data_IF_993805889775
#
_entry.id   IF_993805889775
#
_cell.length_a   1.000
_cell.length_b   1.000
_cell.length_c   1.000
_cell.angle_alpha   90.00
_cell.angle_beta   90.00
_cell.angle_gamma   90.00
#
_symmetry.space_group_name_H-M   'P 1'
#
loop_
_entity.id
_entity.type
_entity.pdbx_description
1 polymer ?
#
# COMPACT_ATOMS: atom_id res chain seq x y z
N UNK A 1 -10.60 -6.35 8.76
CA UNK A 1 -9.50 -6.83 8.17
C UNK A 1 -9.77 -7.68 7.38
N UNK A 2 -10.95 -7.74 6.98
CA UNK A 2 -11.24 -8.80 6.21
C UNK A 2 -11.03 -8.94 4.49
N UNK A 3 -10.68 -7.70 4.23
CA UNK A 3 -9.90 -6.83 2.74
C UNK A 3 -8.33 -6.10 3.10
N UNK A 4 -7.81 -7.03 3.64
CA UNK A 4 -6.17 -6.55 3.79
C UNK A 4 -5.68 -7.76 3.49
N UNK A 5 -4.51 -7.83 2.62
CA UNK A 5 -3.45 -8.43 2.49
C UNK A 5 -2.25 -7.51 2.96
N UNK A 6 -1.13 -8.65 3.33
CA UNK A 6 0.06 -7.87 3.78
C UNK A 6 1.39 -8.44 2.84
N UNK A 7 2.33 -7.57 2.72
CA UNK A 7 3.59 -8.46 2.19
C UNK A 7 4.86 -7.94 3.17
N UNK A 8 6.40 -8.31 3.22
CA UNK A 8 7.18 -8.11 4.49
C UNK A 8 8.39 -8.04 3.43
N UNK A 9 9.43 -7.91 3.83
CA UNK A 9 10.59 -7.22 3.61
C UNK A 9 10.57 -6.67 2.00
N UNK A 10 10.36 -5.38 2.28
CA UNK A 10 9.25 -4.95 0.75
C UNK A 10 10.16 -4.25 -0.23
N UNK A 11 11.53 -3.84 0.39
CA UNK A 11 12.47 -3.29 -0.14
C UNK A 11 13.93 -4.40 -0.41
N UNK A 12 13.67 -5.56 -0.29
CA UNK A 12 14.81 -6.16 -0.56
C UNK A 12 14.49 -7.94 -1.08
N UNK A 13 13.88 -8.23 -2.04
CA UNK A 13 14.24 -7.27 -3.33
C UNK A 13 12.87 -6.67 -3.13
N UNK A 14 13.22 -5.22 -4.19
CA UNK A 14 11.75 -4.83 -4.81
C UNK A 14 10.28 -5.56 -4.75
N UNK A 15 9.11 -5.00 -3.86
CA UNK A 15 8.17 -5.92 -3.46
C UNK A 15 6.87 -5.55 -4.16
N UNK A 16 7.34 -3.81 -4.48
CA UNK A 16 5.90 -3.48 -4.89
C UNK A 16 4.83 -3.29 -5.93
N UNK A 17 5.42 -4.18 -7.10
CA UNK A 17 4.85 -4.59 -7.87
C UNK A 17 4.48 -5.49 -8.04
N UNK A 18 4.53 -6.89 -7.33
CA UNK A 18 3.85 -7.94 -6.81
C UNK A 18 2.63 -7.72 -6.10
N UNK A 19 2.70 -6.63 -4.92
CA UNK A 19 1.59 -6.87 -3.77
C UNK A 19 0.71 -5.16 -4.81
N UNK A 20 1.19 -4.72 -5.69
CA UNK A 20 -0.12 -3.96 -6.59
C UNK A 20 -0.68 -5.19 -7.63
N UNK A 21 0.30 -6.15 -7.86
CA UNK A 21 -0.73 -7.32 -8.70
C UNK A 21 -1.65 -7.71 -7.83
N UNK A 22 -1.35 -8.51 -6.71
CA UNK A 22 -2.44 -9.17 -5.37
C UNK A 22 -3.47 -8.65 -5.88
N UNK A 23 -3.26 -6.94 -5.14
CA UNK A 23 -4.68 -5.64 -5.06
C UNK A 23 -5.37 -5.84 -6.36
N UNK A 24 -4.52 -5.90 -7.62
CA UNK A 24 -5.71 -5.84 -8.54
C UNK A 24 -6.07 -7.04 -9.07
N UNK A 25 -5.67 -8.13 -8.56
CA UNK A 25 -6.71 -9.58 -8.55
C UNK A 25 -7.85 -9.55 -8.08
N UNK A 26 -7.16 -9.02 -6.64
CA UNK A 26 -8.71 -9.56 -5.92
C UNK A 26 -9.88 -7.93 -6.41
N UNK A 27 -9.66 -6.41 -6.20
CA UNK A 27 -10.47 -6.04 -7.19
C UNK A 27 -11.22 -6.59 -8.16
N UNK A 28 -10.64 -7.00 -9.27
CA UNK A 28 -11.18 -7.74 -10.72
C UNK A 28 -11.18 -8.71 -10.28
N UNK A 29 -11.30 -9.67 -9.94
CA UNK A 29 -12.10 -11.54 -9.80
C UNK A 29 -12.91 -11.00 -8.24
N UNK A 30 -13.27 -9.89 -7.42
CA UNK A 30 -14.12 -10.50 -6.08
C UNK A 30 -14.84 -9.16 -5.92
N UNK A 31 -15.93 -8.92 -5.24
CA UNK A 31 -16.34 -7.33 -5.28
C UNK A 31 -15.94 -7.20 -3.97
N UNK A 32 -14.52 -7.96 -3.08
CA UNK A 32 -14.02 -6.86 -1.82
C UNK A 32 -12.64 -5.66 -2.97
N UNK A 33 -13.00 -4.60 -2.36
CA UNK A 33 -12.03 -3.22 -2.49
C UNK A 33 -10.62 -4.00 -1.78
N UNK A 34 -9.35 -4.78 -2.28
CA UNK A 34 -8.31 -5.42 -1.77
C UNK A 34 -7.60 -4.10 -1.10
N UNK A 35 -7.12 -3.74 0.00
CA UNK A 35 -5.80 -2.71 0.08
C UNK A 35 -4.40 -3.88 1.32
N UNK A 36 -3.82 -3.11 1.16
CA UNK A 36 -2.88 -3.44 1.29
C UNK A 36 -2.15 -3.14 2.97
N UNK A 37 -1.27 -3.72 3.73
CA UNK A 37 -0.16 -2.89 4.38
C UNK A 37 1.28 -3.78 4.01
N UNK A 38 2.26 -2.84 4.05
CA UNK A 38 3.49 -3.57 3.74
C UNK A 38 4.85 -2.89 4.50
N UNK A 39 5.85 -3.69 4.70
CA UNK A 39 6.90 -3.69 5.75
C UNK A 39 8.22 -3.28 5.08
N UNK A 40 8.87 -2.58 4.89
CA UNK A 40 10.73 -2.93 4.70
C UNK A 40 10.89 -4.04 5.93
N UNK A 41 11.99 -4.69 5.73
CA UNK A 41 13.32 -5.02 6.94
C UNK A 41 13.22 -4.29 7.69
N UNK A 42 13.27 -4.48 9.21
CA UNK A 42 13.23 -4.28 10.19
C UNK A 42 12.11 -3.33 10.56
N UNK A 43 11.06 -3.17 9.72
CA UNK A 43 9.99 -2.45 9.91
C UNK A 43 8.92 -3.27 11.19
N UNK A 44 8.08 -2.70 12.11
CA UNK A 44 6.78 -3.75 11.87
C UNK A 44 5.83 -2.45 12.12
N UNK A 45 4.24 -2.85 12.18
CA UNK A 45 3.31 -2.71 12.52
C UNK A 45 2.04 -2.86 13.45
N UNK A 46 2.16 -2.13 14.07
CA UNK A 46 1.94 -2.43 15.31
C UNK A 46 0.03 -1.50 15.64
N UNK A 47 -0.95 -2.69 15.60
CA UNK A 47 -2.19 -1.86 15.40
C UNK A 47 -3.16 -2.02 17.27
N UNK A 48 -3.56 -0.91 17.21
CA UNK A 48 -4.27 -1.31 18.24
C UNK A 48 -5.56 -1.61 18.28
N UNK A 49 -6.46 -1.79 19.73
CA UNK A 49 -8.28 -2.18 19.65
C UNK A 49 -8.97 -1.34 18.97
N UNK A 50 -8.46 0.31 18.61
CA UNK A 50 -9.32 0.99 17.91
C UNK A 50 -9.01 1.12 16.55
N UNK A 51 -7.84 0.22 15.95
CA UNK A 51 -7.38 0.42 14.96
C UNK A 51 -6.40 1.22 14.33
N UNK A 52 -5.76 2.07 15.20
CA UNK A 52 -4.71 2.70 15.01
C UNK A 52 -3.57 1.87 15.44
N UNK A 53 -2.55 1.79 14.23
CA UNK A 53 -1.44 1.51 13.32
C UNK A 53 -0.37 2.32 14.38
N UNK A 54 0.61 2.25 14.95
CA UNK A 54 1.88 2.69 15.22
C UNK A 54 2.98 1.63 14.31
N UNK A 55 3.71 2.67 13.61
CA UNK A 55 5.13 2.20 12.96
C UNK A 55 6.36 2.20 13.62
N UNK A 56 6.88 1.28 13.82
CA UNK A 56 8.11 1.13 14.29
C UNK A 56 9.48 0.76 13.91
N UNK A 57 10.19 1.40 13.96
CA UNK A 57 11.71 1.12 12.39
C UNK A 57 12.72 1.78 13.23
N UNK A 58 14.02 1.94 12.57
CA UNK A 58 15.31 2.87 13.22
C UNK A 58 15.29 3.81 12.19
N UNK A 59 14.13 4.70 11.78
CA UNK A 59 14.59 6.07 11.38
C UNK A 59 14.78 7.18 12.38
N UNK A 60 15.04 8.24 12.12
CA UNK A 60 16.21 8.52 10.88
C UNK A 60 17.17 8.01 11.03
N UNK A 61 17.79 6.96 11.76
CA UNK A 61 19.01 6.22 11.14
C UNK A 61 19.06 5.38 10.16
N UNK A 62 17.54 4.71 10.36
CA UNK A 62 17.60 3.56 8.93
C UNK A 62 16.28 4.03 7.96
N UNK A 63 16.17 3.81 6.73
CA UNK A 63 15.35 3.73 6.04
C UNK A 63 14.12 2.79 6.03
N UNK A 64 13.60 3.11 7.42
CA UNK A 64 12.78 1.80 7.61
C UNK A 64 11.30 2.39 7.38
N UNK A 65 11.08 1.60 6.21
CA UNK A 65 9.15 2.18 5.82
C UNK A 65 7.94 0.80 6.10
N UNK A 66 6.82 1.60 6.13
CA UNK A 66 5.92 0.79 6.04
C UNK A 66 4.82 1.42 4.78
N UNK A 67 4.06 0.89 4.23
CA UNK A 67 2.66 1.29 3.48
C UNK A 67 1.81 0.75 3.17
N UNK A 68 1.04 2.01 3.78
CA UNK A 68 -0.54 1.56 3.46
C UNK A 68 -0.89 2.06 2.31
N UNK A 69 -1.90 0.83 1.70
CA UNK A 69 -2.25 0.79 -0.17
C UNK A 69 -3.51 0.60 -0.20
N UNK A 70 -4.16 1.59 -1.08
CA UNK A 70 -5.94 1.41 -1.15
C UNK A 70 -6.14 1.58 -2.40
N UNK A 71 -6.59 1.46 -3.11
CA UNK A 71 -7.56 1.70 -4.60
C UNK A 71 -8.00 3.55 -4.05
N UNK A 72 -7.41 4.24 -5.30
CA UNK A 72 -7.96 5.78 -5.06
C UNK A 72 -9.37 5.80 -4.71
N UNK A 73 -9.73 6.09 -3.73
CA UNK A 73 -11.61 6.51 -3.28
C UNK A 73 -12.33 7.55 -3.96
N UNK A 74 -11.19 8.35 -4.56
CA UNK A 74 -11.28 9.61 -5.82
C UNK A 74 -11.68 9.56 -6.90
N UNK A 75 -11.61 7.81 -7.51
CA UNK A 75 -11.52 7.68 -8.88
C UNK A 75 -13.02 6.55 -9.08
N UNK A 76 -14.06 6.86 -9.64
CA UNK A 76 -15.12 6.19 -9.93
C UNK A 76 -14.55 4.81 -11.01
N UNK A 77 -15.38 3.48 -9.93
CA UNK A 77 -15.27 2.16 -10.96
C UNK A 77 -13.40 1.93 -10.86
N UNK A 78 -13.22 1.80 -9.73
CA UNK A 78 -11.60 1.48 -9.92
C UNK A 78 -11.00 0.41 -9.76
N UNK A 79 -11.16 -0.40 -10.77
CA UNK A 79 -10.45 -1.95 -11.12
C UNK A 79 -9.67 -1.49 -12.34
N UNK A 80 -8.50 -2.25 -12.52
CA UNK A 80 -7.83 -2.79 -13.57
C UNK A 80 -8.11 -2.30 -14.77
N UNK A 81 -7.49 -2.02 -15.68
CA UNK A 81 -7.83 -2.25 -17.28
C UNK A 81 -7.79 -3.14 -17.86
N UNK A 82 -6.68 -3.87 -17.41
CA UNK A 82 -6.11 -5.06 -17.52
C UNK A 82 -5.31 -5.97 -16.99
N UNK A 83 -6.33 -6.95 -16.35
CA UNK A 83 -5.59 -8.06 -15.23
C UNK A 83 -5.68 -9.61 -15.70
N UNK A 84 -5.23 -10.09 -17.00
CA UNK A 84 -5.38 -11.49 -17.64
C UNK A 84 -3.58 -11.85 -17.26
N UNK A 85 -3.92 -13.37 -17.21
CA UNK A 85 -2.71 -14.52 -17.28
C UNK A 85 -2.16 -14.38 -18.30
N UNK A 86 -0.62 -14.22 -18.00
CA UNK A 86 0.55 -14.11 -19.17
C UNK A 86 0.48 -12.47 -19.94
N UNK A 87 -0.27 -11.76 -19.37
CA UNK A 87 -0.52 -9.79 -20.09
C UNK A 87 0.00 -8.99 -18.98
N UNK A 88 0.87 -8.05 -19.55
CA UNK A 88 1.18 -6.91 -18.63
C UNK A 88 -0.22 -6.21 -17.89
N UNK A 89 0.16 -6.26 -16.63
CA UNK A 89 -1.16 -4.93 -15.69
C UNK A 89 -1.33 -4.22 -16.71
N UNK A 90 -2.52 -3.61 -16.50
CA UNK A 90 -2.87 -2.45 -16.78
C UNK A 90 -3.67 -2.31 -15.52
N UNK A 91 -3.15 -1.08 -14.59
CA UNK A 91 -4.06 -0.10 -13.36
C UNK A 91 -3.16 0.91 -13.19
N UNK A 92 -4.16 1.92 -14.29
CA UNK A 92 -3.36 3.38 -14.89
C UNK A 92 -4.74 4.05 -14.24
N UNK A 93 -5.53 4.10 -14.82
CA UNK A 93 -7.05 5.47 -13.98
C UNK A 93 -6.10 6.91 -14.17
N UNK A 94 -5.61 7.43 -15.51
CA UNK A 94 -4.85 8.26 -15.52
C UNK A 94 -3.86 8.87 -14.88
N UNK A 95 -2.97 7.96 -14.37
CA UNK A 95 -1.63 7.78 -13.23
C UNK A 95 -2.76 7.93 -11.85
N UNK A 96 -3.97 7.73 -11.70
CA UNK A 96 -4.14 7.37 -10.41
C UNK A 96 -5.17 6.45 -9.57
N UNK A 97 -4.76 5.67 -10.20
CA UNK A 97 -5.22 3.96 -9.66
C UNK A 97 -4.86 4.01 -8.14
N UNK A 98 -3.86 4.14 -7.27
CA UNK A 98 -3.45 3.91 -5.62
C UNK A 98 -3.22 5.17 -5.56
N UNK A 99 -3.84 5.34 -4.01
CA UNK A 99 -3.43 5.49 -3.07
C UNK A 99 -2.55 5.04 -1.85
N UNK A 100 -1.29 5.42 -1.63
CA UNK A 100 -0.43 5.22 -0.83
C UNK A 100 -0.02 6.14 0.43
N UNK A 101 0.14 5.80 1.81
CA UNK A 101 0.85 6.43 3.11
C UNK A 101 2.14 5.58 3.15
N UNK A 102 3.09 6.06 2.31
CA UNK A 102 4.47 5.91 3.03
C UNK A 102 4.71 6.60 3.95
N UNK A 103 5.50 5.70 5.11
CA UNK A 103 5.57 6.66 6.42
C UNK A 103 6.48 5.53 6.84
N UNK A 104 7.82 6.21 7.46
CA UNK A 104 8.89 5.63 8.58
C UNK A 104 8.50 5.11 9.96
N UNK A 105 8.68 3.99 10.39
CA UNK A 105 8.86 3.54 11.63
C UNK A 105 10.39 3.98 12.56
N UNK A 106 8.94 4.61 13.42
CA UNK A 106 10.62 5.21 14.66
C UNK A 106 10.77 4.44 16.03
N UNK A 107 11.74 4.12 16.65
CA UNK A 107 11.79 3.40 17.82
C UNK A 107 10.63 3.70 18.60
N UNK A 108 9.95 4.75 19.26
CA UNK A 108 8.62 4.85 20.08
C UNK A 108 7.55 4.45 19.51
N UNK A 109 7.40 4.71 17.83
CA UNK A 109 5.81 4.41 17.13
C UNK A 109 5.31 5.27 16.88
N UNK A 110 6.11 6.49 17.10
CA UNK A 110 5.30 7.91 17.07
C UNK A 110 4.38 8.18 15.80
N UNK A 111 5.11 8.17 14.73
CA UNK A 111 4.20 7.63 13.50
C UNK A 111 3.13 6.65 13.27
N UNK A 112 1.91 6.97 12.70
CA UNK A 112 1.00 6.84 12.94
C UNK A 112 -0.19 6.38 11.50
N UNK A 113 -0.98 5.45 11.36
CA UNK A 113 -2.40 5.75 10.30
C UNK A 113 -3.18 5.04 10.74
N UNK A 114 -4.78 5.55 10.47
CA UNK A 114 -5.58 4.96 11.51
C UNK A 114 -6.61 3.96 9.97
N UNK A 115 -6.89 2.99 10.67
CA UNK A 115 -7.11 1.37 9.51
C UNK A 115 -8.60 1.74 9.76
N UNK A 116 -9.18 2.47 10.19
CA UNK A 116 -10.46 2.73 10.63
C UNK A 116 -11.38 3.95 9.52
N UNK A 117 -10.23 4.61 8.85
CA UNK A 117 -10.55 5.90 7.94
C UNK A 117 -9.66 5.55 6.39
N UNK A 118 -8.41 5.14 6.74
CA UNK A 118 -8.04 4.74 6.15
C UNK A 118 -7.30 6.19 4.98
N UNK A 119 -7.01 7.03 6.11
CA UNK A 119 -7.21 8.40 5.30
C UNK A 119 -6.58 8.96 6.44
N UNK A 120 -6.14 8.87 7.93
CA UNK A 120 -5.63 10.09 8.35
C UNK A 120 -4.69 8.90 9.12
N UNK A 121 -3.87 10.14 9.04
CA UNK A 121 -2.07 9.57 9.62
C UNK A 121 -1.30 10.56 9.89
N UNK A 122 -0.27 10.11 10.27
CA UNK A 122 0.92 10.81 10.97
C UNK A 122 2.56 10.58 10.75
N UNK A 123 3.25 11.72 10.34
CA UNK A 123 4.47 11.34 9.66
C UNK A 123 5.05 10.96 8.41
N UNK A 124 4.05 10.13 7.56
CA UNK A 124 4.09 9.88 6.53
C UNK A 124 3.72 10.76 5.10
N UNK A 125 3.55 10.04 4.05
CA UNK A 125 3.55 11.15 2.83
C UNK A 125 2.82 10.45 2.21
N UNK A 126 1.89 11.16 1.08
CA UNK A 126 1.05 10.54 0.68
C UNK A 126 1.43 10.35 -0.94
N UNK A 127 1.33 9.38 -1.68
CA UNK A 127 2.00 8.86 -3.11
C UNK A 127 0.58 8.35 -3.63
N UNK A 128 0.89 8.70 -4.75
CA UNK A 128 -0.13 7.96 -5.79
C UNK A 128 0.69 6.80 -6.99
N UNK A 129 0.27 5.99 -7.13
CA UNK A 129 0.61 4.56 -7.77
C UNK A 129 -0.17 4.18 -9.03
N UNK A 130 0.35 3.72 -9.49
CA UNK A 130 -0.52 3.41 -10.75
C UNK A 130 0.36 2.19 -11.56
N UNK A 131 0.02 1.25 -12.62
CA UNK A 131 0.80 0.61 -13.26
C UNK A 131 0.27 0.70 -15.08
N UNK A 132 1.14 1.07 -15.66
CA UNK A 132 0.97 1.48 -17.14
C UNK A 132 2.22 0.19 -18.00
N UNK A 133 1.45 -1.04 -18.78
CA UNK A 133 2.37 -1.87 -19.62
C UNK A 133 3.01 -3.07 -18.61
N UNK A 134 2.82 -2.92 -17.53
CA UNK A 134 3.29 -4.30 -16.49
C UNK A 134 4.64 -3.60 -16.08
N UNK A 135 4.59 -2.16 -15.87
CA UNK A 135 5.57 -1.20 -15.29
C UNK A 135 4.77 -0.22 -14.12
N UNK A 136 5.04 -0.48 -12.64
CA UNK A 136 4.87 0.28 -11.64
C UNK A 136 5.45 1.84 -11.90
N UNK A 137 4.48 2.66 -11.01
CA UNK A 137 4.76 3.92 -11.13
C UNK A 137 4.85 4.82 -9.69
N UNK A 138 5.09 5.10 -9.16
CA UNK A 138 5.22 6.04 -7.68
C UNK A 138 5.63 7.72 -7.92
N UNK A 139 4.39 7.95 -7.45
CA UNK A 139 4.87 9.73 -7.66
C UNK A 139 4.22 10.06 -6.65
#
# INVERSE_FOLDING_TARGET
MADVITDTHYDNPDRKGRHVTFLARINEETEVVGKGIACDEYTAVCIDENGLANIYGGAPEHDDNAYFIQPNPEVENNTPEACEENTPLEWNKEGKALKVYAVKGTADGENTFDLTDWKTGNGGVWETWYVEGGTLYEQ
#
